data_IF_170779811427
#
_entry.id   IF_170779811427
#
_cell.length_a   1.000
_cell.length_b   1.000
_cell.length_c   1.000
_cell.angle_alpha   90.00
_cell.angle_beta   90.00
_cell.angle_gamma   90.00
#
_symmetry.space_group_name_H-M   'P 1'
#
loop_
_entity.id
_entity.type
_entity.pdbx_description
1 polymer ?
#
# COMPACT_ATOMS: atom_id res chain seq x y z
N UNK A 1 9.81 4.49 -6.99
CA UNK A 1 9.38 2.97 -6.53
C UNK A 1 9.02 3.21 -5.02
N UNK A 2 7.88 2.16 -4.58
CA UNK A 2 7.53 2.51 -3.31
C UNK A 2 8.40 1.04 -2.90
N UNK A 3 8.66 0.88 -2.02
CA UNK A 3 9.00 -0.39 -0.48
C UNK A 3 8.26 -0.52 0.57
N UNK A 4 8.09 -1.55 1.05
CA UNK A 4 7.33 -1.61 2.36
C UNK A 4 7.36 -3.25 2.72
N UNK A 5 6.91 -3.08 4.44
CA UNK A 5 7.03 -4.68 4.50
C UNK A 5 5.82 -5.14 5.28
N UNK A 6 5.44 -6.02 5.23
CA UNK A 6 4.90 -6.25 7.13
C UNK A 6 5.11 -6.11 8.00
N UNK A 7 4.66 -6.58 9.47
CA UNK A 7 4.80 -5.67 10.77
C UNK A 7 5.73 -6.56 11.17
N UNK A 8 5.39 -7.60 11.20
CA UNK A 8 6.81 -8.53 11.47
C UNK A 8 7.90 -9.06 10.74
N UNK A 9 7.40 -8.17 9.48
CA UNK A 9 8.83 -8.43 8.23
C UNK A 9 9.51 -9.56 7.44
N UNK A 10 8.33 -10.84 7.66
CA UNK A 10 8.23 -11.70 7.00
C UNK A 10 7.61 -12.20 5.56
N UNK A 11 7.36 -10.64 4.86
CA UNK A 11 6.31 -9.95 4.04
C UNK A 11 7.35 -8.83 3.70
N UNK A 12 8.04 -8.77 2.45
CA UNK A 12 8.57 -7.78 1.85
C UNK A 12 7.70 -7.51 -0.01
N UNK A 13 7.35 -6.21 -0.37
CA UNK A 13 6.67 -5.77 -0.53
C UNK A 13 7.28 -4.61 -1.93
N UNK A 14 7.65 -4.45 -3.44
CA UNK A 14 7.98 -3.45 -4.26
C UNK A 14 7.07 -3.38 -5.11
N UNK A 15 6.77 -1.58 -5.78
CA UNK A 15 6.31 -1.52 -6.32
C UNK A 15 6.65 -0.96 -6.93
N UNK A 16 6.74 -1.14 -8.48
CA UNK A 16 7.30 -0.79 -10.20
C UNK A 16 6.86 0.64 -9.96
N UNK A 17 8.00 1.59 -10.64
CA UNK A 17 7.34 2.81 -11.17
C UNK A 17 5.81 3.11 -11.29
N UNK A 18 5.30 3.99 -10.45
CA UNK A 18 4.01 4.72 -10.85
C UNK A 18 4.09 6.22 -11.57
N UNK A 19 3.74 6.24 -12.38
CA UNK A 19 3.66 7.45 -13.04
C UNK A 19 2.57 8.75 -12.42
N UNK A 20 3.74 9.77 -12.50
CA UNK A 20 3.37 10.93 -11.55
C UNK A 20 1.82 11.03 -11.65
N UNK A 21 1.47 11.23 -12.55
CA UNK A 21 -0.28 11.07 -12.55
C UNK A 21 -1.25 9.76 -11.99
N UNK A 22 -0.58 8.79 -11.32
CA UNK A 22 -1.42 7.57 -10.64
C UNK A 22 -1.36 7.62 -8.82
N UNK A 23 0.32 8.74 -8.85
CA UNK A 23 0.28 8.85 -7.69
C UNK A 23 -0.92 10.26 -7.12
N UNK A 24 -1.42 10.79 -7.84
CA UNK A 24 -2.47 11.74 -7.51
C UNK A 24 -3.17 11.14 -7.20
N UNK A 25 -3.65 9.59 -7.26
CA UNK A 25 -4.82 9.25 -6.84
C UNK A 25 -4.62 8.68 -5.56
N UNK A 26 -4.20 9.18 -4.78
CA UNK A 26 -4.04 8.97 -3.49
C UNK A 26 -4.91 9.85 -2.38
N UNK A 27 -5.64 8.77 -1.84
CA UNK A 27 -6.64 8.70 -0.32
C UNK A 27 -5.79 9.12 0.46
N UNK A 28 -5.34 9.82 0.89
CA UNK A 28 -4.35 10.46 2.15
C UNK A 28 -5.52 10.61 3.18
N UNK A 29 -5.97 9.69 3.94
CA UNK A 29 -6.67 9.65 5.31
C UNK A 29 -6.57 10.58 6.12
N UNK A 30 -6.52 11.54 5.98
CA UNK A 30 -5.88 12.19 7.76
C UNK A 30 -6.80 11.77 8.89
N UNK A 31 -5.77 10.46 9.22
CA UNK A 31 -6.05 9.97 10.95
C UNK A 31 -4.74 10.15 10.79
N UNK A 32 -4.38 10.28 12.47
CA UNK A 32 -2.73 10.46 13.37
C UNK A 32 -2.02 9.53 12.88
N UNK A 33 -1.91 8.45 12.21
CA UNK A 33 -1.37 7.73 11.41
C UNK A 33 -1.24 7.92 9.89
N UNK A 34 0.10 8.21 9.36
CA UNK A 34 0.27 8.91 7.78
C UNK A 34 0.02 7.49 6.96
N UNK A 35 -1.26 7.11 7.21
CA UNK A 35 -1.10 6.04 6.14
C UNK A 35 -2.33 6.21 4.48
N UNK A 36 -1.40 5.68 3.56
CA UNK A 36 -1.77 6.27 2.08
C UNK A 36 -2.45 4.96 1.43
N UNK A 37 -3.50 5.16 0.55
CA UNK A 37 -4.04 3.95 -0.04
C UNK A 37 -3.86 3.89 -1.66
N UNK A 38 -3.33 3.18 -1.93
CA UNK A 38 -3.21 3.24 -3.42
C UNK A 38 -3.34 2.08 -4.20
N UNK A 39 -3.91 1.98 -5.45
CA UNK A 39 -4.31 1.36 -6.13
C UNK A 39 -3.47 1.13 -7.29
N UNK A 40 -2.67 -0.21 -8.07
CA UNK A 40 -2.10 -0.11 -8.90
C UNK A 40 -2.04 -1.62 -9.57
N UNK A 41 -1.93 -1.25 -10.70
CA UNK A 41 -1.71 -2.52 -11.48
C UNK A 41 -0.92 -3.57 -10.71
N UNK A 42 -1.43 -4.48 -10.64
CA UNK A 42 -1.19 -6.16 -10.36
C UNK A 42 0.50 -7.00 -10.55
N UNK A 43 0.54 -6.49 -11.70
CA UNK A 43 1.71 -6.70 -12.99
C UNK A 43 3.18 -5.89 -11.58
N UNK A 44 2.91 -4.63 -11.57
CA UNK A 44 3.87 -3.88 -10.63
C UNK A 44 4.34 -3.82 -9.55
N UNK A 45 3.73 -4.95 -8.76
CA UNK A 45 3.58 -5.76 -7.05
C UNK A 45 4.13 -6.84 -7.47
N UNK A 46 5.61 -6.52 -6.68
CA UNK A 46 6.27 -7.66 -6.55
C UNK A 46 6.69 -8.01 -4.87
N UNK A 47 5.89 -9.20 -4.73
CA UNK A 47 5.60 -9.59 -3.52
C UNK A 47 7.11 -10.77 -3.61
N UNK A 48 8.16 -10.57 -2.04
CA UNK A 48 8.79 -11.32 -1.46
C UNK A 48 8.90 -11.61 -0.10
N UNK A 49 8.44 -13.37 0.05
CA UNK A 49 8.10 -13.43 1.60
C UNK A 49 8.56 -15.33 0.92
N UNK A 50 8.40 -15.98 2.61
CA UNK A 50 8.25 -17.39 2.16
C UNK A 50 6.88 -17.89 1.83
N UNK A 51 6.97 -19.03 1.00
CA UNK A 51 5.50 -19.41 0.77
C UNK A 51 3.98 -19.89 1.43
N UNK A 52 4.57 -19.99 3.24
CA UNK A 52 4.08 -20.09 4.13
C UNK A 52 3.22 -18.65 4.56
N UNK A 53 4.29 -17.54 4.26
CA UNK A 53 3.57 -16.17 5.29
C UNK A 53 2.81 -16.06 4.14
N UNK A 54 2.50 -15.60 2.79
CA UNK A 54 1.04 -15.08 2.48
C UNK A 54 -0.42 -16.20 2.23
N UNK A 55 -1.33 -15.49 3.23
CA UNK A 55 -2.38 -16.22 3.20
C UNK A 55 -3.77 -15.36 2.26
N UNK A 56 -4.49 -16.12 1.93
CA UNK A 56 -5.93 -15.27 1.04
C UNK A 56 -7.14 -15.39 2.27
N UNK A 57 -7.60 -14.37 2.33
CA UNK A 57 -9.06 -14.50 2.78
C UNK A 57 -9.99 -13.77 1.74
N UNK A 58 -10.73 -14.51 1.75
CA UNK A 58 -12.05 -14.16 0.82
C UNK A 58 -12.93 -13.65 1.71
N UNK A 59 -13.48 -12.04 1.22
CA UNK A 59 -14.41 -11.50 2.16
C UNK A 59 -15.63 -11.70 1.50
N UNK A 60 -17.07 -11.51 2.08
CA UNK A 60 -18.37 -12.34 1.70
C UNK A 60 -18.93 -11.32 0.51
N UNK A 61 -18.22 -10.03 0.41
CA UNK A 61 -18.32 -8.91 -0.72
C UNK A 61 -17.56 -9.15 -1.60
N UNK A 62 -16.60 -10.36 -1.86
CA UNK A 62 -16.15 -10.40 -3.07
C UNK A 62 -14.59 -9.71 -3.37
N UNK A 63 -14.28 -9.03 -2.57
CA UNK A 63 -13.13 -8.40 -2.05
C UNK A 63 -12.42 -9.75 -1.52
N UNK A 64 -11.10 -10.19 -2.29
CA UNK A 64 -10.09 -10.97 -1.85
C UNK A 64 -8.31 -10.74 -0.99
N UNK A 65 -8.46 -10.69 0.11
CA UNK A 65 -7.21 -9.90 1.13
C UNK A 65 -6.35 -10.93 1.24
N UNK A 66 -5.06 -10.18 0.73
CA UNK A 66 -3.62 -10.81 1.11
C UNK A 66 -3.20 -10.54 2.32
N UNK A 67 -2.70 -11.68 3.20
CA UNK A 67 -2.46 -11.18 4.32
C UNK A 67 -1.27 -11.79 4.67
N UNK A 68 -0.70 -11.58 5.67
CA UNK A 68 0.34 -11.92 6.43
C UNK A 68 -0.14 -13.18 7.49
N UNK A 69 0.09 -14.32 7.14
CA UNK A 69 -0.18 -15.81 8.09
C UNK A 69 0.09 -15.75 9.75
N UNK A 70 1.60 -14.81 9.61
CA UNK A 70 2.21 -14.25 10.62
C UNK A 70 1.70 -13.47 11.85
N UNK A 71 1.83 -11.96 11.49
CA UNK A 71 1.15 -11.20 12.00
C UNK A 71 0.01 -10.57 11.59
N UNK A 72 -0.69 -11.03 10.68
CA UNK A 72 -2.44 -10.73 10.51
C UNK A 72 -2.33 -9.65 9.43
N UNK A 73 -1.30 -8.94 9.08
CA UNK A 73 -0.95 -7.78 8.42
C UNK A 73 -1.70 -7.79 7.11
N UNK A 74 -2.40 -6.61 6.59
CA UNK A 74 -2.89 -6.81 5.17
C UNK A 74 -1.99 -6.12 4.15
N UNK A 75 -1.43 -7.25 3.44
CA UNK A 75 -0.44 -6.50 2.51
C UNK A 75 -1.27 -6.15 1.00
N UNK A 76 -2.34 -6.52 0.48
CA UNK A 76 -3.16 -6.07 -0.47
C UNK A 76 -4.30 -6.59 -0.66
N UNK A 77 -5.36 -5.91 -1.05
CA UNK A 77 -6.48 -6.24 -1.71
C UNK A 77 -6.77 -6.41 -2.85
N UNK A 78 -7.39 -7.45 -3.75
CA UNK A 78 -7.39 -7.67 -4.96
C UNK A 78 -8.84 -7.09 -5.50
N UNK A 79 -8.65 -6.24 -6.32
CA UNK A 79 -10.16 -5.26 -6.38
C UNK A 79 -10.61 -6.02 -7.46
N UNK A 80 -9.76 -6.51 -8.88
CA UNK A 80 -10.22 -7.29 -10.05
C UNK A 80 -8.65 -7.66 -10.16
N UNK A 81 -8.81 -8.78 -11.05
CA UNK A 81 -8.04 -9.47 -11.75
C UNK A 81 -6.70 -8.69 -12.04
N UNK A 82 -6.74 -7.76 -12.44
CA UNK A 82 -5.43 -6.75 -12.79
C UNK A 82 -5.32 -5.22 -11.68
N UNK A 83 -6.19 -5.20 -11.00
CA UNK A 83 -5.87 -4.10 -9.96
C UNK A 83 -5.85 -4.32 -8.69
N UNK A 84 -5.14 -4.55 -7.79
CA UNK A 84 -4.57 -4.15 -6.09
C UNK A 84 -4.54 -2.59 -5.57
N UNK A 85 -5.15 -3.06 -4.73
CA UNK A 85 -5.26 -1.91 -3.19
C UNK A 85 -4.24 -2.00 -2.25
N UNK A 86 -3.32 -1.49 -2.05
CA UNK A 86 -2.49 -1.52 -1.20
C UNK A 86 -2.68 0.05 -0.16
N UNK A 87 -2.34 -0.34 1.64
CA UNK A 87 -2.12 0.59 2.12
C UNK A 87 -0.88 0.58 2.91
N UNK A 88 -0.26 2.22 2.46
CA UNK A 88 1.37 1.96 2.85
C UNK A 88 1.55 3.22 4.24
N UNK A 89 2.09 2.55 5.20
CA UNK A 89 2.70 3.62 5.51
C UNK A 89 3.60 4.40 5.63
N UNK A 90 4.00 5.07 5.38
CA UNK A 90 4.70 5.97 5.34
C UNK A 90 5.51 6.42 6.59
N UNK A 91 6.78 6.64 6.48
CA UNK A 91 7.69 7.17 7.71
C UNK A 91 9.07 8.20 7.70
N UNK A 92 8.16 8.77 6.19
CA UNK A 92 9.15 9.97 5.94
C UNK A 92 8.52 11.39 5.85
N UNK A 93 9.31 12.28 6.82
CA UNK A 93 8.72 13.68 6.21
C UNK A 93 8.25 13.90 4.96
N UNK A 94 7.21 14.24 4.48
CA UNK A 94 6.61 14.65 3.58
C UNK A 94 7.24 15.50 2.92
N UNK A 95 8.01 15.21 2.01
CA UNK A 95 8.80 16.02 1.71
C UNK A 95 8.70 16.94 0.12
N UNK A 96 7.08 16.79 -0.33
CA UNK A 96 5.88 17.43 -1.01
C UNK A 96 5.17 18.05 -0.20
N UNK A 97 5.35 18.36 1.39
CA UNK A 97 4.66 19.22 2.06
C UNK A 97 5.95 20.11 2.07
N UNK A 98 6.11 20.69 0.74
CA UNK A 98 5.79 21.97 0.61
C UNK A 98 4.61 22.55 1.19
N UNK A 99 4.90 23.72 2.52
CA UNK A 99 3.88 23.96 3.36
C UNK A 99 3.00 24.97 2.60
N UNK A 100 1.78 24.54 1.63
CA UNK A 100 0.63 25.06 1.53
C UNK A 100 0.76 26.50 1.83
N UNK A 101 1.03 27.39 1.41
CA UNK A 101 1.65 28.90 1.13
C UNK A 101 0.34 29.95 1.50
N UNK A 102 0.07 29.23 2.94
CA UNK A 102 -1.20 29.61 3.55
C UNK A 102 -0.60 30.80 5.05
N UNK A 103 0.64 31.07 4.82
CA UNK A 103 1.05 32.33 5.73
C UNK A 103 1.77 32.97 5.01
N UNK A 104 1.02 33.72 3.66
CA UNK A 104 2.18 35.42 3.72
C UNK A 104 1.48 35.89 4.75
N UNK A 105 2.78 36.70 5.34
CA UNK A 105 3.19 37.90 6.22
C UNK A 105 2.84 39.00 5.55
#
# INVERSE_FOLDING_TARGET
MYRGSCHCQAIQYEIEHLDELEADNETLTQTDTSQLSMTVEKERLVIDCAPFSLAKLHEANGETHHVCNVCASVIFVELNPNKVRLEVTFTGHDALAEPHRQFML
#
